data_IF_859871924271
#
_entry.id   IF_859871924271
#
_cell.length_a   1.000
_cell.length_b   1.000
_cell.length_c   1.000
_cell.angle_alpha   90.00
_cell.angle_beta   90.00
_cell.angle_gamma   90.00
#
_symmetry.space_group_name_H-M   'P 1'
#
loop_
_entity.id
_entity.type
_entity.pdbx_description
1 polymer ?
#
# COMPACT_ATOMS: atom_id res chain seq x y z
N UNK A 1 -7.18 -10.54 25.43
CA UNK A 1 -8.49 -10.91 26.12
C UNK A 1 -9.32 -12.14 25.25
N UNK A 2 -9.64 -12.79 25.64
CA UNK A 2 -10.93 -13.59 25.05
C UNK A 2 -12.30 -12.47 24.90
N UNK A 3 -12.28 -11.49 25.33
CA UNK A 3 -13.02 -10.63 25.04
C UNK A 3 -13.06 -9.44 23.29
N UNK A 4 -11.81 -9.72 23.59
CA UNK A 4 -11.12 -8.54 22.18
C UNK A 4 -11.77 -9.67 20.78
N UNK A 5 -11.32 -11.15 21.11
CA UNK A 5 -11.97 -12.49 20.06
C UNK A 5 -13.08 -12.38 20.07
N UNK A 6 -13.86 -12.80 20.84
CA UNK A 6 -15.29 -12.36 20.73
C UNK A 6 -15.82 -11.10 20.38
N UNK A 7 -15.15 -10.09 20.13
CA UNK A 7 -15.44 -8.88 19.84
C UNK A 7 -15.14 -8.62 17.99
N UNK A 8 -14.10 -9.18 17.90
CA UNK A 8 -13.83 -9.52 16.70
C UNK A 8 -14.21 -10.12 15.69
N UNK A 9 -14.75 -11.46 16.19
CA UNK A 9 -15.80 -12.31 16.21
C UNK A 9 -17.07 -11.68 15.14
N UNK A 10 -17.23 -11.38 16.40
CA UNK A 10 -18.86 -10.06 16.00
C UNK A 10 -19.03 -9.13 15.23
N UNK A 11 -17.26 -8.57 14.90
CA UNK A 11 -17.21 -7.03 14.37
C UNK A 11 -17.39 -7.89 12.67
N UNK A 12 -16.39 -8.97 12.57
CA UNK A 12 -16.92 -9.15 10.99
C UNK A 12 -17.98 -10.23 10.89
N UNK A 13 -18.89 -10.85 11.75
CA UNK A 13 -19.67 -11.73 11.46
C UNK A 13 -21.16 -10.25 10.98
N UNK A 14 -20.96 -9.50 11.40
CA UNK A 14 -22.20 -8.57 11.23
C UNK A 14 -21.68 -7.51 10.28
N UNK A 15 -20.60 -7.54 9.23
CA UNK A 15 -19.56 -6.72 8.56
C UNK A 15 -19.90 -4.99 8.52
N UNK A 16 -19.43 -4.90 10.32
CA UNK A 16 -19.58 -3.21 10.34
C UNK A 16 -18.22 -2.77 10.47
N UNK A 17 -18.45 -1.49 9.95
CA UNK A 17 -17.13 -0.90 10.27
C UNK A 17 -17.35 0.33 11.65
N UNK A 18 -16.11 0.06 11.87
CA UNK A 18 -15.64 0.31 13.26
C UNK A 18 -14.30 0.88 13.55
N UNK A 19 -14.38 2.70 14.04
CA UNK A 19 -13.32 3.12 14.70
C UNK A 19 -13.35 3.40 16.06
N UNK A 20 -12.14 3.43 16.47
CA UNK A 20 -11.84 4.02 17.70
C UNK A 20 -11.08 5.09 18.06
N UNK A 21 -12.09 6.14 19.10
CA UNK A 21 -10.45 7.28 19.24
C UNK A 21 -9.30 6.68 20.21
N UNK A 22 -8.80 7.34 20.69
CA UNK A 22 -7.49 7.83 21.18
C UNK A 22 -7.65 7.13 22.91
N UNK A 23 -9.01 6.79 23.61
CA UNK A 23 -9.16 6.04 24.72
C UNK A 23 -9.97 4.93 24.38
N UNK A 24 -9.80 4.33 23.24
CA UNK A 24 -10.60 3.06 22.63
C UNK A 24 -12.50 2.92 22.60
N UNK A 25 -13.09 4.20 22.63
CA UNK A 25 -14.36 4.11 22.79
C UNK A 25 -14.51 3.86 21.17
N UNK A 26 -15.53 2.99 20.68
CA UNK A 26 -16.07 2.78 19.54
C UNK A 26 -16.93 4.41 19.17
N UNK A 27 -16.45 4.27 17.82
CA UNK A 27 -17.29 5.67 17.01
C UNK A 27 -17.89 5.12 15.61
N UNK A 28 -18.72 5.35 15.23
CA UNK A 28 -19.51 4.88 13.71
C UNK A 28 -18.99 5.47 12.77
N UNK A 29 -18.79 5.22 11.66
CA UNK A 29 -18.47 6.27 10.47
C UNK A 29 -19.02 7.55 10.38
N UNK A 30 -20.56 7.80 10.58
CA UNK A 30 -21.12 8.80 10.56
C UNK A 30 -20.57 9.82 12.28
N UNK A 31 -20.34 9.46 13.03
CA UNK A 31 -19.39 10.10 14.05
C UNK A 31 -17.82 10.53 13.50
N UNK A 32 -17.60 10.19 12.26
CA UNK A 32 -16.62 10.81 11.59
C UNK A 32 -17.04 12.30 11.32
N UNK A 33 -18.22 12.10 10.08
CA UNK A 33 -18.46 13.33 9.39
C UNK A 33 -18.73 14.60 9.63
N UNK A 34 -18.74 14.23 11.45
CA UNK A 34 -19.38 15.49 11.95
C UNK A 34 -18.80 16.21 12.46
N UNK A 35 -17.09 16.14 12.09
CA UNK A 35 -16.42 17.08 12.03
C UNK A 35 -15.03 17.07 13.36
N UNK A 36 -15.81 16.06 14.12
CA UNK A 36 -14.91 15.62 15.15
C UNK A 36 -13.23 15.35 15.00
N UNK A 37 -12.64 15.55 14.22
CA UNK A 37 -11.20 15.53 13.39
C UNK A 37 -10.10 15.80 14.62
N UNK A 38 -10.26 14.77 15.34
CA UNK A 38 -8.97 14.05 16.05
C UNK A 38 -9.51 12.29 16.04
N UNK A 39 -7.85 11.72 15.84
CA UNK A 39 -7.45 10.53 16.28
C UNK A 39 -8.19 9.35 16.14
N UNK A 40 -9.31 9.26 15.01
CA UNK A 40 -10.03 7.86 15.01
C UNK A 40 -9.07 7.30 14.40
N UNK A 41 -8.98 5.75 14.68
CA UNK A 41 -8.29 4.39 14.40
C UNK A 41 -9.40 3.62 13.85
N UNK A 42 -9.00 3.44 12.41
CA UNK A 42 -10.28 2.17 11.92
C UNK A 42 -9.35 1.06 12.40
N UNK A 43 -10.54 0.28 12.74
CA UNK A 43 -10.30 -1.39 13.38
C UNK A 43 -11.08 -2.43 12.64
N UNK A 44 -12.12 -1.66 11.58
CA UNK A 44 -12.71 -2.89 10.87
C UNK A 44 -13.25 -1.72 9.50
N UNK A 45 -13.35 -2.08 8.41
CA UNK A 45 -13.06 -1.44 6.77
C UNK A 45 -14.26 -2.27 5.98
N UNK A 46 -14.91 -1.87 5.43
CA UNK A 46 -15.76 -2.52 4.34
C UNK A 46 -14.99 -1.84 2.84
N UNK A 47 -15.32 -3.03 1.84
CA UNK A 47 -14.18 -2.82 0.79
C UNK A 47 -15.05 -3.86 -0.47
N UNK A 48 -15.51 -3.90 -1.75
CA UNK A 48 -15.27 -4.05 -2.87
C UNK A 48 -14.42 -5.30 -2.73
N UNK A 49 -14.24 -6.35 -3.16
CA UNK A 49 -13.09 -7.18 -3.56
C UNK A 49 -12.19 -6.96 -4.70
N UNK A 50 -13.05 -6.25 -6.05
CA UNK A 50 -12.21 -5.33 -6.96
C UNK A 50 -11.61 -4.37 -6.37
N UNK A 51 -11.24 -3.78 -5.20
CA UNK A 51 -10.43 -2.82 -5.02
C UNK A 51 -9.09 -3.02 -4.31
N UNK A 52 -8.97 -4.32 -4.67
CA UNK A 52 -7.70 -5.39 -4.15
C UNK A 52 -7.15 -6.17 -5.13
N UNK A 53 -7.81 -6.05 -6.32
CA UNK A 53 -7.10 -6.66 -7.38
C UNK A 53 -6.75 -5.79 -8.21
N UNK A 54 -5.71 -6.37 -9.01
CA UNK A 54 -4.67 -6.07 -9.96
C UNK A 54 -4.58 -7.01 -11.56
N UNK A 55 -4.64 -6.93 -12.52
CA UNK A 55 -3.93 -7.58 -13.62
C UNK A 55 -2.56 -6.92 -13.63
N UNK A 56 -1.28 -7.86 -13.29
CA UNK A 56 -0.67 -8.07 -13.81
C UNK A 56 0.04 -8.30 -15.37
N UNK A 57 0.13 -7.23 -16.13
CA UNK A 57 0.86 -7.45 -17.27
C UNK A 57 1.93 -7.29 -17.79
N UNK A 58 2.42 -8.26 -18.86
CA UNK A 58 3.37 -8.15 -19.32
C UNK A 58 4.48 -7.44 -20.44
N UNK A 59 4.74 -6.77 -19.93
CA UNK A 59 5.42 -5.03 -21.16
C UNK A 59 6.44 -5.81 -21.69
N UNK A 60 6.71 -6.16 -22.69
CA UNK A 60 7.74 -6.66 -23.96
C UNK A 60 7.76 -5.52 -25.06
N UNK A 61 9.35 -5.71 -24.76
CA UNK A 61 10.23 -4.80 -25.64
C UNK A 61 10.70 -5.38 -26.78
N UNK A 62 11.06 -4.52 -27.83
CA UNK A 62 11.80 -5.71 -29.01
C UNK A 62 13.41 -5.63 -28.71
N UNK A 63 14.08 -6.72 -29.22
CA UNK A 63 15.39 -6.83 -29.33
C UNK A 63 15.96 -5.78 -30.16
N UNK A 64 16.86 -5.11 -30.32
CA UNK A 64 17.76 -4.69 -31.52
C UNK A 64 19.27 -5.29 -31.59
N UNK A 65 19.02 -5.30 -32.84
CA UNK A 65 20.37 -5.49 -33.41
C UNK A 65 21.66 -4.16 -32.89
N UNK A 66 22.92 -4.39 -32.97
CA UNK A 66 24.24 -3.54 -33.24
C UNK A 66 23.66 -2.52 -33.94
N UNK A 67 22.94 -2.35 -35.14
CA UNK A 67 22.65 -1.00 -35.47
C UNK A 67 21.75 -0.49 -35.44
N UNK A 68 20.74 -0.77 -34.01
CA UNK A 68 19.91 -0.58 -33.42
C UNK A 68 18.14 -0.70 -33.80
N UNK A 69 18.30 -1.59 -34.75
CA UNK A 69 17.30 -2.24 -35.71
C UNK A 69 16.40 -3.78 -35.20
N UNK A 70 15.08 -3.36 -35.03
CA UNK A 70 14.55 -4.18 -34.44
C UNK A 70 14.34 -5.81 -34.78
N UNK A 71 14.70 -6.29 -34.28
CA UNK A 71 14.78 -8.09 -34.57
C UNK A 71 13.44 -8.59 -34.55
N UNK A 72 13.21 -9.25 -35.80
CA UNK A 72 12.24 -9.68 -36.38
C UNK A 72 11.81 -11.59 -36.12
N UNK A 73 11.08 -12.06 -35.75
CA UNK A 73 11.41 -13.67 -35.45
C UNK A 73 10.57 -13.94 -36.41
N UNK A 74 11.64 -15.20 -36.72
CA UNK A 74 11.92 -15.76 -38.00
C UNK A 74 11.14 -17.39 -37.91
N UNK A 75 10.75 -18.01 -36.95
CA UNK A 75 10.06 -19.23 -36.88
C UNK A 75 9.28 -19.01 -36.02
N UNK A 76 8.02 -20.06 -35.63
CA UNK A 76 7.18 -20.17 -34.41
C UNK A 76 5.95 -19.31 -35.19
N UNK A 77 5.18 -19.35 -34.32
CA UNK A 77 3.50 -18.49 -34.26
C UNK A 77 3.72 -16.96 -34.70
N UNK A 78 5.00 -16.66 -33.58
CA UNK A 78 5.38 -14.79 -33.98
C UNK A 78 6.27 -14.41 -35.18
N UNK A 79 6.32 -15.54 -35.96
CA UNK A 79 7.05 -14.90 -37.41
C UNK A 79 6.70 -13.89 -37.51
N UNK A 80 7.49 -12.74 -37.87
CA UNK A 80 7.32 -11.36 -38.79
C UNK A 80 6.91 -10.38 -37.77
N UNK A 81 6.48 -10.47 -36.44
CA UNK A 81 6.82 -10.05 -35.52
C UNK A 81 8.07 -9.50 -34.66
N UNK A 82 8.04 -8.38 -33.77
CA UNK A 82 9.15 -8.02 -32.89
C UNK A 82 9.58 -9.17 -32.13
N UNK A 83 10.60 -9.47 -32.10
CA UNK A 83 11.37 -10.44 -30.98
C UNK A 83 10.79 -9.86 -29.56
N UNK A 84 10.43 -10.51 -28.86
CA UNK A 84 10.78 -9.65 -27.23
C UNK A 84 12.29 -9.78 -26.84
N UNK A 85 12.75 -8.67 -26.05
CA UNK A 85 13.94 -8.87 -25.12
C UNK A 85 13.70 -9.38 -23.77
N UNK A 86 14.22 -10.31 -23.12
CA UNK A 86 13.84 -10.74 -22.23
C UNK A 86 14.74 -9.94 -21.08
N UNK A 87 15.35 -9.06 -21.45
CA UNK A 87 16.56 -8.50 -20.38
C UNK A 87 15.77 -6.98 -20.25
N UNK A 88 15.02 -6.43 -21.33
CA UNK A 88 13.93 -5.48 -21.04
C UNK A 88 12.23 -5.55 -20.68
N UNK A 89 12.09 -6.50 -20.61
CA UNK A 89 10.90 -7.27 -20.17
C UNK A 89 10.49 -6.74 -18.56
N UNK A 90 9.17 -5.87 -18.87
CA UNK A 90 9.30 -5.62 -17.66
C UNK A 90 7.52 -6.01 -17.02
N UNK A 91 7.11 -5.68 -16.14
CA UNK A 91 5.71 -5.93 -15.62
C UNK A 91 5.36 -5.08 -14.85
N UNK A 92 3.96 -4.65 -15.30
CA UNK A 92 3.08 -3.30 -14.38
C UNK A 92 2.04 -3.79 -13.55
N UNK A 93 1.07 -3.19 -12.74
CA UNK A 93 -0.31 -3.78 -12.04
C UNK A 93 -0.83 -2.98 -12.30
N UNK A 94 -1.98 -3.23 -13.15
CA UNK A 94 -3.04 -2.98 -13.40
C UNK A 94 -4.42 -2.62 -12.31
N UNK A 95 -5.01 -1.85 -11.88
CA UNK A 95 -6.19 -2.15 -11.17
C UNK A 95 -7.29 -2.94 -11.59
N UNK A 96 -7.63 -3.76 -10.89
CA UNK A 96 -9.29 -4.26 -11.72
C UNK A 96 -10.35 -3.44 -12.33
N UNK A 97 -10.46 -2.63 -11.75
CA UNK A 97 -11.51 -1.31 -11.88
C UNK A 97 -11.08 -0.58 -13.06
N UNK A 98 -9.84 -1.34 -14.11
CA UNK A 98 -9.17 -0.01 -14.78
C UNK A 98 -9.27 -0.44 -16.00
N UNK A 99 -9.04 -0.52 -17.38
CA UNK A 99 -9.13 -0.76 -18.73
C UNK A 99 -7.51 -0.74 -18.66
N UNK A 100 -7.08 -2.09 -18.72
CA UNK A 100 -5.93 -2.47 -19.04
C UNK A 100 -5.30 -1.49 -20.56
N UNK A 101 -5.74 -1.24 -21.51
CA UNK A 101 -5.15 -0.77 -22.58
C UNK A 101 -5.05 1.01 -22.33
N UNK A 102 -6.20 1.43 -21.98
CA UNK A 102 -6.19 2.69 -21.46
C UNK A 102 -5.22 3.06 -20.57
N UNK A 103 -4.91 2.27 -19.23
CA UNK A 103 -3.87 2.20 -18.73
C UNK A 103 -2.56 1.88 -19.55
N UNK A 104 -1.85 1.13 -20.33
CA UNK A 104 -1.21 1.33 -21.10
C UNK A 104 -0.77 2.09 -21.80
N UNK A 105 -1.33 2.96 -22.59
CA UNK A 105 -1.34 4.47 -23.57
C UNK A 105 -1.16 5.78 -22.06
N UNK A 106 -1.36 5.22 -21.27
CA UNK A 106 -1.86 6.52 -20.27
C UNK A 106 -0.15 6.55 -19.76
N UNK A 107 0.14 5.39 -19.47
CA UNK A 107 1.56 5.22 -18.04
C UNK A 107 2.72 5.05 -19.02
N UNK A 108 2.77 3.47 -19.66
CA UNK A 108 3.43 2.97 -20.39
C UNK A 108 4.04 3.51 -21.24
N UNK A 109 3.24 3.88 -22.52
CA UNK A 109 3.73 4.50 -24.11
C UNK A 109 4.48 5.44 -24.10
N UNK A 110 4.33 6.64 -23.15
CA UNK A 110 4.81 7.96 -23.54
C UNK A 110 6.53 7.90 -22.50
N UNK A 111 6.74 6.91 -21.67
CA UNK A 111 7.82 6.46 -21.04
C UNK A 111 8.68 5.17 -22.80
N UNK A 112 8.26 4.22 -22.72
CA UNK A 112 8.11 3.37 -23.47
C UNK A 112 7.43 3.25 -25.41
N UNK A 113 7.35 3.85 -25.84
CA UNK A 113 6.56 4.09 -27.14
C UNK A 113 6.54 2.50 -28.00
N UNK A 114 7.98 1.81 -28.38
CA UNK A 114 8.13 0.60 -29.15
C UNK A 114 7.11 -0.40 -28.35
N UNK A 115 6.88 -0.57 -26.78
CA UNK A 115 6.21 -1.76 -26.22
C UNK A 115 4.92 -1.73 -26.55
N UNK A 116 4.64 -3.27 -26.13
CA UNK A 116 3.29 -3.90 -26.45
C UNK A 116 3.42 -5.17 -25.06
N UNK A 117 1.57 -5.17 -25.13
CA UNK A 117 1.58 -6.28 -23.65
C UNK A 117 1.54 -7.62 -24.48
N UNK A 118 1.46 -8.78 -23.97
CA UNK A 118 1.62 -9.85 -24.00
C UNK A 118 0.58 -10.33 -23.06
N UNK A 119 -0.56 -10.26 -23.40
CA UNK A 119 -1.99 -10.66 -23.11
C UNK A 119 -1.49 -12.84 -22.84
N UNK A 120 -1.15 -13.21 -22.97
CA UNK A 120 -1.33 -14.61 -22.60
C UNK A 120 0.09 -14.66 -21.17
N UNK A 121 0.70 -13.81 -20.76
CA UNK A 121 1.32 -13.76 -19.65
C UNK A 121 0.36 -13.36 -18.65
N UNK A 122 -0.51 -12.44 -19.06
CA UNK A 122 -1.31 -11.06 -18.00
C UNK A 122 -1.83 -12.31 -16.94
N UNK A 123 -1.96 -11.82 -15.48
CA UNK A 123 -2.20 -12.81 -14.26
C UNK A 123 -2.80 -11.80 -13.80
N UNK A 124 -4.08 -12.26 -13.23
CA UNK A 124 -4.89 -11.47 -12.04
C UNK A 124 -4.19 -11.83 -10.37
N UNK A 125 -3.81 -11.11 -9.88
CA UNK A 125 -3.50 -10.94 -8.49
C UNK A 125 -4.59 -10.14 -7.23
N UNK A 126 -4.45 -10.45 -6.47
CA UNK A 126 -4.74 -9.65 -5.30
C UNK A 126 -4.35 -9.20 -3.89
N UNK A 127 -4.11 -8.49 -3.27
CA UNK A 127 -2.92 -7.56 -2.20
C UNK A 127 -3.71 -6.65 -1.24
N UNK A 128 -4.05 -7.19 -0.12
CA UNK A 128 -4.36 -6.30 0.74
C UNK A 128 -3.43 -5.15 1.26
N UNK A 129 -3.35 -3.97 0.94
CA UNK A 129 -2.14 -3.15 1.76
C UNK A 129 -2.27 -2.30 3.02
N UNK A 130 -2.42 -3.04 3.95
CA UNK A 130 -2.97 -3.13 5.35
C UNK A 130 -2.34 -1.61 5.51
N UNK A 131 -0.99 -1.15 5.98
CA UNK A 131 -0.90 0.34 6.09
C UNK A 131 -1.74 1.23 5.31
N UNK A 132 -2.05 1.23 3.92
CA UNK A 132 -2.65 2.29 3.24
C UNK A 132 -3.94 2.26 3.92
N UNK A 133 -4.60 0.96 4.19
CA UNK A 133 -6.05 1.27 5.07
C UNK A 133 -6.44 1.62 6.63
N UNK A 134 -5.32 0.94 7.01
CA UNK A 134 -5.35 1.39 8.59
C UNK A 134 -4.01 1.82 9.25
N UNK A 135 -3.54 2.67 8.36
CA UNK A 135 -2.22 3.49 9.39
C UNK A 135 -2.77 4.75 9.56
N UNK A 136 -2.54 5.07 10.99
CA UNK A 136 -2.92 6.41 11.29
C UNK A 136 -1.67 7.12 11.91
N UNK A 137 -1.04 7.88 11.43
CA UNK A 137 0.08 8.61 11.39
C UNK A 137 -0.27 9.44 12.78
N UNK A 138 0.53 8.87 13.57
CA UNK A 138 1.22 9.65 14.91
C UNK A 138 2.15 10.82 14.68
N UNK A 139 2.17 12.17 14.71
CA UNK A 139 3.08 12.49 15.05
C UNK A 139 3.95 12.56 16.24
N UNK A 140 4.90 12.78 16.55
CA UNK A 140 5.88 12.36 17.67
C UNK A 140 5.40 13.78 18.46
N UNK A 141 5.97 13.49 19.58
CA UNK A 141 5.89 14.45 20.74
C UNK A 141 6.35 16.23 20.41
N UNK A 142 6.21 16.90 21.47
CA UNK A 142 6.81 17.91 21.34
C UNK A 142 7.69 18.32 22.07
N UNK A 143 8.66 18.81 21.39
CA UNK A 143 10.51 18.80 21.99
C UNK A 143 10.30 19.39 23.41
N UNK A 144 9.22 20.25 23.37
CA UNK A 144 9.30 20.81 24.99
C UNK A 144 8.87 19.78 26.39
N UNK A 145 8.19 19.27 25.89
CA UNK A 145 7.62 17.93 26.59
C UNK A 145 8.84 16.82 27.11
N UNK A 146 9.16 16.56 26.00
CA UNK A 146 10.86 15.72 26.29
C UNK A 146 11.70 16.38 26.82
N UNK A 147 11.64 17.69 26.81
CA UNK A 147 13.10 18.44 27.62
C UNK A 147 12.76 18.61 29.13
N UNK A 148 11.11 19.03 29.16
CA UNK A 148 10.94 18.98 30.80
C UNK A 148 10.79 17.47 31.16
N UNK A 149 10.52 16.55 30.39
CA UNK A 149 10.64 14.90 30.95
C UNK A 149 11.81 14.74 31.35
N UNK A 150 12.82 14.49 30.40
CA UNK A 150 14.52 14.79 30.76
C UNK A 150 15.13 15.75 32.20
N UNK A 151 14.78 16.55 32.03
CA UNK A 151 15.04 17.34 33.20
C UNK A 151 14.53 16.71 34.80
N UNK A 152 13.41 16.39 34.85
CA UNK A 152 12.36 15.61 35.87
C UNK A 152 13.05 14.41 36.36
N UNK A 153 13.64 13.45 35.18
CA UNK A 153 14.44 12.35 35.17
C UNK A 153 15.63 12.88 35.91
N UNK A 154 16.73 14.28 35.22
CA UNK A 154 17.77 14.51 35.81
C UNK A 154 17.55 14.64 37.29
N UNK A 155 16.53 15.37 37.75
CA UNK A 155 16.37 15.88 39.28
C UNK A 155 16.00 14.86 39.91
N UNK A 156 15.33 13.62 39.88
CA UNK A 156 15.08 12.67 40.04
C UNK A 156 16.76 11.80 40.69
N UNK A 157 17.56 11.43 39.61
CA UNK A 157 18.55 10.73 39.54
C UNK A 157 19.51 12.00 41.01
N UNK A 158 19.55 13.08 40.33
CA UNK A 158 20.22 14.05 41.33
C UNK A 158 20.14 13.64 42.89
N UNK A 159 18.52 14.18 42.82
CA UNK A 159 17.91 13.36 44.49
C UNK A 159 18.67 12.26 45.28
N UNK A 160 18.52 11.32 44.21
CA UNK A 160 18.71 10.00 44.89
C UNK A 160 20.37 9.17 44.87
N UNK A 161 21.18 9.90 44.49
CA UNK A 161 22.31 10.45 44.37
C UNK A 161 23.16 10.93 45.90
N UNK A 162 22.21 12.62 46.17
CA UNK A 162 22.49 13.13 46.77
C UNK A 162 22.07 12.29 48.57
N UNK A 163 20.85 10.86 48.14
CA UNK A 163 20.47 10.53 49.50
C UNK A 163 21.28 9.21 49.66
N UNK A 164 22.08 8.68 48.45
CA UNK A 164 23.51 7.70 49.09
C UNK A 164 24.54 8.01 49.23
N UNK A 165 24.79 9.99 49.46
CA UNK A 165 26.17 10.12 49.49
C UNK A 165 26.27 10.86 51.37
N UNK A 166 24.78 10.57 52.05
CA UNK A 166 24.82 10.89 53.32
C UNK A 166 24.83 9.41 54.21
#
# INVERSE_FOLDING_TARGET
>A
SDDHIAEITRLFGDAKEVYVDEHGKKLSRKALESGAQATATPISRIFNNSDFGYSTITVERPERDAKGNVVKETKGKRKGQPKPDSSLRDSENVPLNEDIEAYFEREVLPHVPDAWIDHEKTKVGYEIPFNRHFYVFKPPRELAEIDAELKGVTDRIVRMIGELSQ
#
